data_IF_202159518950
#
_entry.id   IF_202159518950
#
_cell.length_a   1.000
_cell.length_b   1.000
_cell.length_c   1.000
_cell.angle_alpha   90.00
_cell.angle_beta   90.00
_cell.angle_gamma   90.00
#
_symmetry.space_group_name_H-M   'P 1'
#
loop_
_entity.id
_entity.type
_entity.pdbx_description
1 polymer ?
#
# COMPACT_ATOMS: atom_id res chain seq x y z
N UNK A 1 19.78 -12.09 0.69
CA UNK A 1 20.68 -11.68 -0.26
C UNK A 1 19.42 -11.65 -1.56
N UNK A 2 19.32 -12.65 -1.92
CA UNK A 2 17.68 -12.62 -3.21
C UNK A 2 16.49 -10.84 -3.11
N UNK A 3 16.35 -10.52 -2.13
CA UNK A 3 15.48 -10.08 -2.40
C UNK A 3 16.19 -7.94 -2.08
N UNK A 4 17.28 -8.42 -1.72
CA UNK A 4 18.13 -7.04 -1.73
C UNK A 4 18.39 -6.95 -3.64
N UNK A 5 18.75 -8.06 -3.97
CA UNK A 5 19.68 -7.93 -5.73
C UNK A 5 18.16 -7.50 -5.94
N UNK A 6 16.81 -7.64 -6.17
CA UNK A 6 15.59 -7.56 -6.87
C UNK A 6 15.29 -6.61 -6.23
N UNK A 7 15.41 -5.50 -5.17
CA UNK A 7 15.18 -4.25 -5.17
C UNK A 7 15.98 -3.63 -6.17
N UNK A 8 17.13 -3.81 -5.63
CA UNK A 8 18.20 -3.21 -6.85
C UNK A 8 17.55 -2.66 -8.37
N UNK A 9 17.47 -4.08 -8.62
CA UNK A 9 17.52 -4.95 -9.89
C UNK A 9 15.97 -3.83 -10.28
N UNK A 10 15.20 -3.67 -9.95
CA UNK A 10 13.53 -3.30 -10.09
C UNK A 10 13.87 -1.51 -9.70
N UNK A 11 15.06 -1.54 -9.07
CA UNK A 11 15.05 0.06 -8.56
C UNK A 11 15.96 1.00 -9.90
N UNK A 12 17.10 0.14 -10.52
CA UNK A 12 17.38 0.21 -11.72
C UNK A 12 17.05 0.75 -12.92
N UNK A 13 15.64 -0.77 -13.29
CA UNK A 13 14.46 -0.59 -14.20
C UNK A 13 14.14 0.27 -13.77
N UNK A 14 13.05 0.94 -12.74
CA UNK A 14 12.36 1.90 -12.75
C UNK A 14 12.80 3.52 -12.72
N UNK A 15 13.69 3.17 -12.01
CA UNK A 15 14.31 4.74 -11.77
C UNK A 15 15.45 5.42 -12.79
N UNK A 16 16.52 4.25 -13.17
CA UNK A 16 17.40 4.03 -14.32
C UNK A 16 16.71 4.22 -15.87
N UNK A 17 16.11 3.19 -15.88
CA UNK A 17 15.74 2.73 -17.44
C UNK A 17 14.62 3.63 -17.68
N UNK A 18 13.45 3.92 -16.91
CA UNK A 18 12.05 3.79 -17.33
C UNK A 18 12.08 5.41 -16.52
N UNK A 19 12.93 5.53 -15.88
CA UNK A 19 13.22 7.69 -15.89
C UNK A 19 11.75 7.80 -14.53
N UNK A 20 11.31 6.95 -13.85
CA UNK A 20 10.23 7.31 -12.88
C UNK A 20 10.83 8.50 -11.98
N UNK A 21 10.03 9.15 -11.42
CA UNK A 21 10.61 10.89 -10.20
C UNK A 21 9.97 10.49 -9.51
N UNK A 22 10.32 9.88 -7.99
CA UNK A 22 9.71 9.72 -7.13
C UNK A 22 9.98 10.81 -5.50
N UNK A 23 9.39 11.51 -5.24
CA UNK A 23 9.72 12.65 -4.25
C UNK A 23 9.02 11.25 -2.87
N UNK A 24 9.67 11.68 -1.96
CA UNK A 24 9.16 10.99 -0.56
C UNK A 24 9.88 12.04 0.88
N UNK A 25 8.34 12.59 0.87
CA UNK A 25 8.91 13.01 2.61
C UNK A 25 8.51 12.45 3.89
N UNK A 26 9.00 12.71 4.79
CA UNK A 26 8.20 11.84 6.21
C UNK A 26 9.38 10.45 6.46
N UNK A 27 10.40 10.13 5.88
CA UNK A 27 11.21 9.03 6.53
C UNK A 27 11.66 8.85 7.42
N UNK A 28 11.83 10.18 8.60
CA UNK A 28 11.98 10.20 10.04
C UNK A 28 10.91 9.52 10.66
N UNK A 29 9.70 9.82 9.91
CA UNK A 29 8.42 8.98 11.01
C UNK A 29 8.59 7.35 10.87
N UNK A 30 9.15 7.01 9.95
CA UNK A 30 9.62 5.20 9.99
C UNK A 30 9.67 5.06 11.46
N UNK A 31 8.84 3.89 12.30
CA UNK A 31 9.67 2.94 13.06
C UNK A 31 10.61 2.32 12.72
N UNK A 32 11.71 1.69 13.64
CA UNK A 32 13.20 1.24 13.24
C UNK A 32 12.56 -0.45 12.81
N UNK A 33 11.79 -0.67 13.30
CA UNK A 33 11.22 -2.35 13.18
C UNK A 33 9.81 -2.77 13.20
N UNK A 34 8.71 -3.79 12.91
CA UNK A 34 7.62 -4.36 13.29
C UNK A 34 6.81 -3.22 13.50
N UNK A 35 6.36 -2.65 12.03
CA UNK A 35 4.96 -2.16 12.10
C UNK A 35 4.00 -2.15 10.63
N UNK A 36 2.70 -1.81 10.85
CA UNK A 36 2.02 -1.96 10.07
C UNK A 36 1.74 -0.72 9.12
N UNK A 37 2.11 -0.90 7.73
CA UNK A 37 2.20 0.37 6.88
C UNK A 37 1.07 0.55 5.96
N UNK A 38 0.06 1.60 6.21
CA UNK A 38 -1.17 1.63 5.76
C UNK A 38 -0.96 2.75 4.65
N UNK A 39 -1.65 2.06 3.03
CA UNK A 39 -1.12 3.19 1.58
C UNK A 39 -2.14 3.49 1.35
N UNK A 40 -2.65 4.85 0.84
CA UNK A 40 -3.83 5.01 0.02
C UNK A 40 -2.63 6.46 -0.82
N UNK A 41 -3.26 6.53 -2.38
CA UNK A 41 -4.57 5.65 -3.03
C UNK A 41 -4.09 4.73 -3.88
N UNK A 42 -4.66 3.43 -3.83
CA UNK A 42 -4.27 2.65 -4.67
C UNK A 42 -4.99 2.48 -5.92
N UNK A 43 -3.96 2.45 -7.35
CA UNK A 43 -4.44 3.12 -8.18
C UNK A 43 -3.48 2.05 -9.61
N UNK A 44 -2.84 0.83 -8.84
CA UNK A 44 -2.15 0.03 -9.77
C UNK A 44 -1.06 -0.70 -9.31
N UNK A 45 -0.56 -1.31 -10.06
CA UNK A 45 0.81 -2.27 -9.92
C UNK A 45 1.83 -1.83 -9.54
N UNK A 46 1.82 -0.63 -10.01
CA UNK A 46 3.11 0.47 -9.29
C UNK A 46 3.21 0.85 -7.98
N UNK A 47 1.89 0.60 -7.55
CA UNK A 47 1.93 1.26 -5.68
C UNK A 47 2.96 0.31 -4.88
N UNK A 48 2.89 -0.72 -4.99
CA UNK A 48 4.09 -1.24 -4.12
C UNK A 48 5.50 -0.81 -4.53
N UNK A 49 5.50 -0.64 -5.68
CA UNK A 49 7.21 -0.31 -5.81
C UNK A 49 7.19 1.55 -5.17
N UNK A 50 6.25 1.89 -5.59
CA UNK A 50 6.22 3.34 -4.53
C UNK A 50 6.70 3.30 -3.15
N UNK A 51 5.96 2.47 -2.46
CA UNK A 51 6.07 2.12 -1.28
C UNK A 51 7.75 1.62 -1.02
N UNK A 52 7.76 0.40 -1.96
CA UNK A 52 9.33 -0.04 -1.82
C UNK A 52 10.25 1.08 -2.16
N UNK A 53 10.09 2.13 -2.84
CA UNK A 53 11.30 3.08 -3.03
C UNK A 53 11.15 4.01 -1.80
N UNK A 54 10.01 3.73 -1.34
CA UNK A 54 9.64 5.13 0.47
C UNK A 54 10.52 4.45 1.44
N UNK A 55 10.74 3.57 1.79
CA UNK A 55 11.09 2.41 2.67
C UNK A 55 12.38 2.01 2.42
N UNK A 56 13.18 1.89 3.93
CA UNK A 56 14.50 1.23 3.92
C UNK A 56 14.68 0.02 2.95
N UNK A 57 15.98 -0.33 2.44
CA UNK A 57 15.79 -1.94 2.34
C UNK A 57 15.84 -2.79 3.59
N UNK A 58 15.47 -2.77 4.83
CA UNK A 58 15.21 -3.26 5.69
C UNK A 58 15.27 -2.22 6.89
N UNK A 59 13.82 -2.76 7.97
CA UNK A 59 13.36 -4.26 8.04
C UNK A 59 12.44 -4.23 6.56
N UNK A 60 12.44 -5.58 5.97
CA UNK A 60 11.78 -5.75 4.80
C UNK A 60 10.17 -5.58 4.73
N UNK A 61 9.57 -5.00 3.75
CA UNK A 61 8.18 -5.17 3.18
C UNK A 61 7.89 -6.41 3.32
N UNK A 62 6.33 -6.73 3.61
CA UNK A 62 5.19 -7.58 3.13
C UNK A 62 3.95 -7.12 2.47
N UNK A 63 3.51 -7.48 1.44
CA UNK A 63 2.70 -6.94 1.09
C UNK A 63 1.05 -8.05 1.07
N UNK A 64 0.12 -7.64 1.19
CA UNK A 64 -1.43 -8.25 0.98
C UNK A 64 -1.47 -7.69 -0.75
N UNK A 65 -1.46 -9.39 -1.31
CA UNK A 65 -2.08 -9.14 -2.69
C UNK A 65 -2.96 -10.28 -3.15
N UNK A 66 -3.64 -9.92 -4.21
CA UNK A 66 -5.03 -10.60 -4.64
C UNK A 66 -4.11 -11.92 -5.19
N UNK A 67 -4.48 -13.49 -4.68
CA UNK A 67 -3.97 -14.72 -5.00
C UNK A 67 -4.26 -15.15 -6.27
N UNK A 68 -5.56 -14.74 -6.93
CA UNK A 68 -5.99 -14.90 -8.09
C UNK A 68 -5.43 -14.21 -9.43
N UNK A 69 -5.31 -12.94 -8.92
CA UNK A 69 -4.51 -12.31 -10.16
C UNK A 69 -2.91 -12.36 -9.98
N UNK A 70 -2.23 -12.46 -9.08
CA UNK A 70 -1.23 -12.29 -8.39
C UNK A 70 -0.08 -13.64 -9.20
N UNK A 71 -1.29 -14.83 -8.10
CA UNK A 71 -0.57 -16.70 -8.63
C UNK A 71 -0.99 -16.65 -9.59
N UNK A 72 -1.67 -16.52 -10.97
CA UNK A 72 -1.84 -17.20 -12.00
C UNK A 72 -0.75 -18.19 -12.65
N UNK A 73 -0.05 -18.40 -12.06
CA UNK A 73 1.29 -19.62 -12.82
C UNK A 73 2.13 -19.80 -11.57
N UNK A 74 2.72 -21.04 -11.81
CA UNK A 74 3.15 -21.76 -10.58
C UNK A 74 4.87 -21.05 -10.54
N UNK A 75 5.38 -20.64 -11.94
CA UNK A 75 6.59 -19.73 -11.62
C UNK A 75 6.44 -18.32 -11.11
N UNK A 76 5.47 -17.76 -11.05
CA UNK A 76 5.54 -16.33 -10.58
C UNK A 76 4.70 -16.69 -8.84
N UNK A 77 4.48 -17.77 -9.11
CA UNK A 77 4.51 -17.86 -7.25
C UNK A 77 5.30 -18.28 -6.50
N UNK A 78 6.22 -18.94 -7.46
CA UNK A 78 8.22 -19.08 -7.19
C UNK A 78 8.49 -17.74 -6.57
N UNK A 79 8.27 -17.19 -8.11
CA UNK A 79 9.04 -15.58 -8.12
C UNK A 79 8.88 -14.81 -7.20
N UNK A 80 7.71 -14.50 -6.50
CA UNK A 80 7.17 -13.41 -6.18
C UNK A 80 6.99 -13.63 -4.14
N UNK A 81 7.14 -15.05 -4.10
CA UNK A 81 6.81 -15.70 -2.54
C UNK A 81 8.68 -15.48 -2.48
N UNK A 82 9.61 -15.86 -3.29
CA UNK A 82 11.41 -15.87 -3.05
C UNK A 82 11.93 -14.41 -3.06
N UNK A 83 10.89 -13.32 -4.06
CA UNK A 83 11.71 -11.91 -4.37
C UNK A 83 11.16 -10.59 -3.43
N UNK A 84 9.22 -11.44 -4.21
CA UNK A 84 8.36 -10.05 -3.46
C UNK A 84 7.99 -9.76 -2.24
N UNK A 85 7.91 -10.86 -1.39
CA UNK A 85 7.42 -10.48 0.37
C UNK A 85 5.61 -9.84 -0.13
N UNK A 86 5.09 -10.69 -0.89
CA UNK A 86 3.85 -10.56 -1.06
C UNK A 86 2.97 -12.04 -0.48
N UNK A 87 2.00 -11.97 0.31
CA UNK A 87 0.92 -12.59 0.89
C UNK A 87 0.00 -12.64 0.28
N UNK A 88 -0.40 -13.91 -0.38
CA UNK A 88 -1.85 -13.99 -1.03
C UNK A 88 -2.83 -14.06 0.31
N UNK A 89 -4.04 -13.00 -0.67
CA UNK A 89 -5.28 -13.04 -0.20
C UNK A 89 -6.34 -13.36 -1.15
N UNK A 90 -7.19 -14.28 -0.40
CA UNK A 90 -7.85 -15.36 -1.24
C UNK A 90 -9.69 -15.11 -1.15
N UNK A 91 -10.07 -14.06 -2.05
CA UNK A 91 -11.51 -13.58 -1.63
C UNK A 91 -12.45 -14.53 -1.49
N UNK A 92 -13.27 -14.80 -0.43
CA UNK A 92 -14.38 -15.78 -0.01
C UNK A 92 -13.84 -17.23 0.65
N UNK A 93 -12.88 -17.44 1.09
CA UNK A 93 -12.39 -18.24 1.76
C UNK A 93 -11.58 -18.85 2.70
N UNK A 94 -10.70 -17.35 3.14
CA UNK A 94 -9.77 -16.88 4.13
C UNK A 94 -10.00 -15.96 4.90
N UNK A 95 -10.36 -16.70 6.48
CA UNK A 95 -11.10 -15.83 7.06
C UNK A 95 -10.30 -14.51 7.94
N UNK A 96 -10.37 -13.35 8.35
CA UNK A 96 -9.66 -12.38 8.73
C UNK A 96 -8.48 -12.82 9.89
N UNK A 97 -8.63 -14.19 10.16
CA UNK A 97 -7.61 -14.52 11.33
C UNK A 97 -6.20 -14.80 10.79
N UNK A 98 -6.65 -15.94 9.57
CA UNK A 98 -5.53 -15.68 8.89
C UNK A 98 -4.42 -14.59 8.25
N UNK A 99 -5.27 -13.76 7.96
CA UNK A 99 -4.47 -12.16 7.93
C UNK A 99 -3.69 -11.97 8.99
N UNK A 100 -4.80 -11.88 10.12
CA UNK A 100 -3.58 -11.33 11.26
C UNK A 100 -2.99 -12.20 11.77
N UNK A 101 -2.95 -13.61 11.78
CA UNK A 101 -1.61 -14.55 12.29
C UNK A 101 -0.69 -14.31 11.35
N UNK A 102 -1.11 -13.83 9.96
CA UNK A 102 0.52 -13.50 8.83
C UNK A 102 1.13 -12.02 9.06
N UNK A 103 0.22 -11.50 9.44
CA UNK A 103 0.55 -10.04 9.83
C UNK A 103 1.54 -10.05 11.46
N UNK A 104 0.86 -10.85 12.52
CA UNK A 104 1.12 -11.05 13.88
C UNK A 104 3.20 -11.59 13.43
N UNK A 105 3.05 -12.57 12.64
CA UNK A 105 4.33 -13.00 11.80
C UNK A 105 5.40 -12.39 11.76
N UNK A 106 4.65 -11.54 10.42
CA UNK A 106 5.68 -10.18 10.37
C UNK A 106 6.21 -9.42 10.84
N UNK A 107 5.17 -8.61 11.52
CA UNK A 107 5.35 -7.99 12.53
C UNK A 107 6.24 -7.96 13.77
N UNK A 108 5.92 -9.21 14.17
CA UNK A 108 7.16 -10.05 15.37
C UNK A 108 8.27 -10.48 14.56
N UNK A 109 8.61 -10.87 13.84
CA UNK A 109 9.44 -10.90 13.21
C UNK A 109 10.50 -9.28 12.92
N UNK A 110 10.15 -8.49 13.24
CA UNK A 110 10.28 -7.01 13.04
C UNK A 110 10.45 -6.36 11.33
N UNK A 111 9.35 -7.43 10.70
CA UNK A 111 9.15 -6.55 9.06
C UNK A 111 8.20 -5.45 9.20
N UNK A 112 7.85 -5.12 8.16
CA UNK A 112 7.20 -4.28 7.53
C UNK A 112 5.52 -4.67 6.86
N UNK A 113 4.44 -4.75 7.56
CA UNK A 113 3.04 -5.49 6.83
C UNK A 113 2.09 -4.06 6.21
N UNK A 114 2.46 -4.48 5.16
CA UNK A 114 1.88 -3.24 3.94
C UNK A 114 0.34 -3.46 3.76
N UNK A 115 -0.51 -2.67 3.44
CA UNK A 115 -1.72 -3.34 3.10
C UNK A 115 -2.33 -1.57 2.50
N UNK A 116 -3.23 -2.01 1.34
CA UNK A 116 -4.03 -0.73 1.14
C UNK A 116 -5.57 -0.67 0.93
N UNK A 117 -5.88 -0.35 2.44
CA UNK A 117 -7.05 -0.34 2.68
C UNK A 117 -8.21 -0.48 1.74
N UNK A 118 -8.20 0.66 0.84
CA UNK A 118 -9.01 0.29 -0.71
C UNK A 118 -9.62 -0.73 -1.25
N UNK A 119 -8.56 -1.88 -0.79
CA UNK A 119 -8.62 -3.34 -1.23
C UNK A 119 -8.69 -3.97 -2.63
N UNK A 120 -8.81 -2.79 -3.42
CA UNK A 120 -9.29 -2.76 -5.20
C UNK A 120 -8.84 -1.78 -5.95
N UNK A 121 -8.08 -1.70 -6.61
CA UNK A 121 -7.66 0.10 -7.52
C UNK A 121 -9.15 0.64 -7.76
N UNK A 122 -8.93 2.05 -7.02
CA UNK A 122 -10.21 3.12 -6.88
C UNK A 122 -10.23 4.11 -6.59
N UNK A 123 -11.01 4.78 -7.09
CA UNK A 123 -11.65 6.30 -7.01
C UNK A 123 -10.75 6.88 -7.77
N UNK A 124 -10.76 8.79 -8.23
CA UNK A 124 -10.19 9.35 -9.01
C UNK A 124 -8.85 9.84 -8.81
N UNK A 125 -8.12 10.10 -9.82
CA UNK A 125 -6.98 10.77 -9.83
C UNK A 125 -6.52 12.54 -8.26
N UNK A 126 -5.85 12.05 -7.81
CA UNK A 126 -5.81 12.37 -6.71
C UNK A 126 -6.62 12.26 -4.97
N UNK A 127 -7.59 11.63 -5.26
CA UNK A 127 -8.75 11.38 -3.99
C UNK A 127 -8.18 9.78 -3.28
N UNK A 128 -8.82 9.77 -2.16
CA UNK A 128 -8.80 7.85 -2.09
C UNK A 128 -10.42 7.48 -2.43
N UNK A 129 -9.79 5.82 -2.05
CA UNK A 129 -11.26 5.40 -2.43
C UNK A 129 -11.71 5.15 -1.23
N UNK A 130 -13.17 4.27 -1.06
CA UNK A 130 -13.40 3.78 0.57
C UNK A 130 -12.78 3.10 1.10
N UNK A 131 -12.44 3.04 2.29
CA UNK A 131 -11.40 2.36 2.85
C UNK A 131 -12.63 1.23 3.44
N UNK A 132 -11.66 0.31 3.67
CA UNK A 132 -12.67 -0.70 4.05
C UNK A 132 -11.72 -1.25 5.85
N UNK A 133 -12.21 -1.64 6.86
CA UNK A 133 -12.30 -1.81 8.21
C UNK A 133 -11.19 -3.18 8.42
N UNK A 134 -11.01 -3.78 7.43
CA UNK A 134 -10.18 -4.84 7.59
C UNK A 134 -8.65 -4.91 7.94
N UNK A 135 -7.95 -3.61 7.24
CA UNK A 135 -6.73 -2.98 7.97
C UNK A 135 -6.44 -2.48 8.98
N UNK A 136 -7.45 -1.86 9.68
CA UNK A 136 -7.89 -1.23 11.16
C UNK A 136 -8.29 -2.73 12.34
N UNK A 137 -8.58 -3.93 11.31
CA UNK A 137 -9.13 -4.78 12.23
C UNK A 137 -7.95 -5.25 12.73
N UNK A 138 -6.92 -5.61 11.58
CA UNK A 138 -5.44 -6.59 11.47
C UNK A 138 -4.85 -5.69 12.62
N UNK A 139 -4.95 -4.26 12.24
CA UNK A 139 -4.41 -3.35 13.48
C UNK A 139 -4.44 -3.57 15.00
N UNK A 140 -5.62 -3.70 15.33
CA UNK A 140 -5.98 -4.07 16.93
C UNK A 140 -5.86 -4.97 17.03
N UNK A 141 -5.96 -6.06 16.11
CA UNK A 141 -5.76 -7.57 16.55
C UNK A 141 -3.99 -7.89 16.82
N UNK A 142 -3.44 -7.45 16.04
CA UNK A 142 -2.19 -7.30 15.91
C UNK A 142 -1.37 -6.62 17.47
N UNK A 143 -1.97 -5.07 17.48
CA UNK A 143 -1.53 -4.21 18.79
C UNK A 143 -0.07 -3.22 18.02
N UNK A 144 0.16 -3.90 16.31
CA UNK A 144 1.44 -3.01 16.08
C UNK A 144 1.01 -1.64 15.65
N UNK A 145 2.14 -0.40 15.65
CA UNK A 145 2.38 0.97 15.83
C UNK A 145 1.67 0.62 13.96
N UNK A 146 1.09 2.13 13.29
CA UNK A 146 0.05 2.14 12.00
C UNK A 146 1.07 3.25 11.36
N UNK A 147 1.78 3.30 10.24
CA UNK A 147 2.48 4.21 9.68
C UNK A 147 1.07 4.64 8.63
N UNK A 148 0.76 5.48 8.62
CA UNK A 148 0.03 6.23 7.86
C UNK A 148 0.72 6.38 6.11
N UNK A 149 0.58 6.07 5.16
CA UNK A 149 1.24 6.52 4.05
C UNK A 149 0.24 6.65 2.48
N UNK A 150 0.78 8.29 2.39
CA UNK A 150 -0.06 8.44 1.34
C UNK A 150 0.92 8.85 -0.25
N UNK A 151 0.57 8.49 -1.27
CA UNK A 151 1.26 8.68 -2.98
C UNK A 151 -0.20 9.12 -3.70
N UNK A 152 0.70 9.79 -4.62
CA UNK A 152 0.14 10.14 -6.21
C UNK A 152 0.51 9.68 -7.39
N UNK A 153 0.31 9.70 -8.38
CA UNK A 153 0.67 9.81 -9.78
C UNK A 153 1.06 8.11 -10.14
N UNK A 154 0.49 7.53 -9.67
CA UNK A 154 0.59 6.07 -9.92
C UNK A 154 -0.49 5.73 -10.99
N UNK A 155 -1.78 6.74 -11.23
CA UNK A 155 -2.92 6.27 -11.70
C UNK A 155 -2.63 6.70 -13.69
N UNK A 156 -1.35 7.25 -14.11
CA UNK A 156 -0.79 6.59 -15.17
C UNK A 156 0.78 6.84 -15.40
N UNK A 157 0.88 5.74 -16.46
CA UNK A 157 2.40 5.07 -16.14
C UNK A 157 3.40 5.82 -17.50
N UNK A 158 4.36 6.69 -17.80
CA UNK A 158 5.19 6.54 -18.64
C UNK A 158 6.30 7.25 -18.60
N UNK A 159 7.49 7.46 -19.50
CA UNK A 159 8.80 6.96 -19.14
C UNK A 159 8.99 8.70 -18.58
N UNK A 160 9.15 8.95 -17.04
CA UNK A 160 9.89 10.48 -16.70
C UNK A 160 8.63 10.88 -15.96
N UNK A 161 7.48 9.71 -15.81
CA UNK A 161 6.74 9.96 -14.81
C UNK A 161 6.82 10.72 -13.02
N UNK A 162 6.24 11.59 -12.98
CA UNK A 162 6.43 12.55 -11.42
C UNK A 162 5.06 11.74 -10.81
N UNK A 163 5.71 11.29 -9.50
CA UNK A 163 5.20 10.49 -8.66
C UNK A 163 5.83 10.90 -7.09
N UNK A 164 4.83 10.93 -5.96
CA UNK A 164 4.66 11.98 -4.86
C UNK A 164 4.55 11.10 -3.97
N UNK A 165 5.16 10.98 -2.68
CA UNK A 165 4.53 9.87 -1.40
C UNK A 165 5.12 10.71 -0.04
N UNK A 166 3.75 10.25 0.83
CA UNK A 166 4.42 11.22 2.43
C UNK A 166 3.95 10.48 3.60
N UNK A 167 4.95 9.52 4.06
CA UNK A 167 4.79 8.87 5.29
C UNK A 167 4.57 10.04 6.19
N UNK A 168 3.64 9.21 7.16
CA UNK A 168 3.03 10.05 8.25
C UNK A 168 3.11 9.88 9.58
N UNK A 169 3.39 10.63 10.66
CA UNK A 169 3.80 10.08 11.91
C UNK A 169 3.14 9.14 12.55
N UNK A 170 3.92 7.66 12.48
CA UNK A 170 3.49 6.48 13.24
C UNK A 170 2.08 6.72 14.04
N UNK A 171 0.81 6.20 14.44
CA UNK A 171 0.04 6.44 15.17
C UNK A 171 -0.69 4.41 15.78
N UNK A 172 -1.52 4.57 16.32
CA UNK A 172 -2.14 3.24 17.25
C UNK A 172 -3.32 3.42 16.42
N UNK A 173 -4.20 2.29 17.12
CA UNK A 173 -6.13 2.63 16.79
C UNK A 173 -5.99 3.46 17.90
N UNK A 174 -5.73 3.52 18.84
CA UNK A 174 -6.01 4.44 20.30
C UNK A 174 -5.95 5.65 19.80
N UNK A 175 -4.71 5.93 19.03
CA UNK A 175 -4.42 6.96 18.73
C UNK A 175 -5.33 8.20 17.85
N UNK A 176 -5.80 6.85 16.74
CA UNK A 176 -7.36 6.77 16.21
C UNK A 176 -8.16 7.49 16.55
N UNK A 177 -8.71 6.86 17.45
CA UNK A 177 -9.88 6.58 18.00
C UNK A 177 -9.62 6.98 19.57
N UNK A 178 -9.44 8.29 19.88
CA UNK A 178 -8.80 9.27 21.01
C UNK A 178 -10.34 8.87 22.15
N UNK A 179 -11.49 8.41 22.30
CA UNK A 179 -12.25 8.46 22.97
C UNK A 179 -12.46 6.72 23.27
N UNK A 180 -11.99 5.98 22.84
CA UNK A 180 -11.82 4.63 23.00
C UNK A 180 -10.81 4.16 23.97
N UNK A 181 -11.55 4.19 25.05
CA UNK A 181 -11.17 3.88 26.73
C UNK A 181 -10.02 2.65 26.75
N UNK A 182 -9.36 2.41 26.16
CA UNK A 182 -8.28 1.44 25.76
C UNK A 182 -8.43 -0.18 26.36
N UNK A 183 -9.09 -0.23 26.11
CA UNK A 183 -9.90 -1.77 26.60
C UNK A 183 -10.60 -2.65 25.46
N UNK A 184 -9.26 -3.64 24.82
CA UNK A 184 -9.82 -4.29 23.60
C UNK A 184 -11.16 -4.95 23.78
N UNK A 185 -11.91 -5.10 22.60
CA UNK A 185 -13.11 -5.58 22.87
C UNK A 185 -13.22 -7.06 22.15
N UNK A 186 -14.11 -8.20 22.39
CA UNK A 186 -13.70 -9.47 22.44
C UNK A 186 -13.67 -9.42 21.15
N UNK A 187 -12.70 -10.55 20.58
CA UNK A 187 -12.28 -10.89 18.59
C UNK A 187 -13.74 -11.44 17.92
N UNK A 188 -14.33 -11.05 17.15
CA UNK A 188 -15.63 -10.99 16.41
C UNK A 188 -16.63 -10.34 17.07
N UNK A 189 -16.37 -9.39 18.07
CA UNK A 189 -17.66 -8.77 18.46
C UNK A 189 -18.39 -7.64 17.68
N UNK A 190 -19.26 -7.16 17.73
CA UNK A 190 -19.75 -5.54 17.14
C UNK A 190 -19.07 -4.76 17.67
N UNK A 191 -18.81 -4.99 18.88
CA UNK A 191 -17.79 -3.57 19.01
C UNK A 191 -16.58 -3.66 18.43
N UNK A 192 -15.65 -4.41 18.30
CA UNK A 192 -14.35 -4.41 17.97
C UNK A 192 -14.50 -3.82 15.99
N UNK A 193 -15.61 -4.60 15.59
CA UNK A 193 -16.09 -3.93 14.23
C UNK A 193 -16.61 -2.72 14.03
N UNK A 194 -17.26 -2.47 15.11
CA UNK A 194 -17.73 -0.35 15.29
C UNK A 194 -16.19 0.37 15.42
N UNK A 195 -15.54 0.09 16.47
CA UNK A 195 -13.91 0.67 16.82
C UNK A 195 -13.18 0.02 15.57
N UNK A 196 -13.11 -1.09 14.59
CA UNK A 196 -12.22 -0.49 13.34
C UNK A 196 -12.89 -0.64 12.39
N UNK A 197 -14.06 0.11 12.17
CA UNK A 197 -14.91 1.35 11.37
C UNK A 197 -14.30 2.70 12.06
N UNK A 198 -14.48 2.71 13.06
CA UNK A 198 -14.16 4.30 13.14
C UNK A 198 -12.66 4.83 13.10
N UNK A 199 -11.38 3.89 13.49
CA UNK A 199 -10.52 3.97 13.29
C UNK A 199 -9.65 3.78 11.96
N UNK A 200 -10.54 3.69 11.04
CA UNK A 200 -10.86 3.61 9.43
C UNK A 200 -11.30 4.82 8.72
N UNK A 201 -12.26 5.21 9.22
CA UNK A 201 -12.52 6.40 8.58
C UNK A 201 -11.83 7.64 9.45
N UNK A 202 -11.30 7.59 10.57
CA UNK A 202 -9.95 8.64 10.64
C UNK A 202 -8.90 8.44 10.21
N UNK A 203 -8.85 7.72 9.81
CA UNK A 203 -7.38 7.45 9.00
C UNK A 203 -7.65 7.98 7.68
N UNK A 204 -9.36 7.56 7.52
CA UNK A 204 -8.81 8.40 6.00
C UNK A 204 -9.16 9.32 5.49
N UNK A 205 -9.96 10.35 6.75
CA UNK A 205 -9.95 11.66 7.10
C UNK A 205 -8.35 12.71 7.46
N UNK A 206 -7.55 11.40 7.75
CA UNK A 206 -5.94 12.00 7.52
C UNK A 206 -5.57 11.73 6.18
N UNK A 207 -5.71 10.79 5.42
CA UNK A 207 -4.77 10.20 4.47
C UNK A 207 -5.53 11.17 3.57
N UNK A 208 -6.61 11.50 3.47
CA UNK A 208 -7.72 12.18 2.01
C UNK A 208 -7.09 13.63 2.03
N UNK A 209 -6.98 14.52 2.44
CA UNK A 209 -6.20 16.09 2.14
C UNK A 209 -4.87 15.41 1.93
N UNK A 210 -3.93 14.41 2.27
CA UNK A 210 -2.64 14.81 1.96
C UNK A 210 -2.27 14.33 0.77
N UNK A 211 -3.43 12.94 0.14
CA UNK A 211 -3.17 12.52 -1.37
C UNK A 211 -3.60 14.04 -2.15
N UNK A 212 -4.17 14.45 -2.05
CA UNK A 212 -5.04 15.54 -2.41
C UNK A 212 -4.07 16.89 -2.67
N UNK A 213 -3.37 17.16 -1.51
CA UNK A 213 -1.88 18.13 -1.54
C UNK A 213 -0.69 17.28 -2.74
N UNK A 214 -0.46 15.79 -2.69
CA UNK A 214 0.24 15.50 -3.21
C UNK A 214 0.22 15.22 -4.95
N UNK A 215 -1.24 15.07 -5.29
CA UNK A 215 -1.89 15.08 -6.53
C UNK A 215 -0.83 16.57 -7.38
N UNK A 216 -0.78 17.48 -7.57
CA UNK A 216 -0.49 18.66 -8.36
C UNK A 216 0.90 18.84 -8.37
N UNK A 217 1.64 17.94 -7.57
CA UNK A 217 3.28 17.59 -7.80
C UNK A 217 3.46 16.52 -8.60
N UNK A 218 2.45 15.84 -9.26
CA UNK A 218 2.79 15.05 -10.07
C UNK A 218 1.71 14.96 -11.32
N UNK A 219 1.38 16.17 -11.21
CA UNK A 219 0.42 16.80 -12.45
C UNK A 219 1.86 17.29 -13.62
N UNK A 220 1.38 16.72 -15.04
CA UNK A 220 2.60 17.64 -15.39
C UNK A 220 2.10 18.98 -16.08
N UNK A 221 2.84 19.17 -16.92
CA UNK A 221 3.00 20.69 -17.26
C UNK A 221 2.25 20.47 -18.95
N UNK A 222 1.31 21.51 -19.46
CA UNK A 222 0.13 21.15 -20.66
C UNK A 222 1.03 21.15 -21.67
N UNK A 223 2.65 21.53 -21.86
CA UNK A 223 3.12 21.73 -23.27
C UNK A 223 3.51 20.13 -22.89
N UNK A 224 3.96 19.27 -22.17
CA UNK A 224 4.39 17.95 -22.20
C UNK A 224 4.00 17.00 -23.40
N UNK A 225 5.03 16.51 -24.30
CA UNK A 225 4.07 15.54 -25.36
C UNK A 225 3.86 14.58 -24.76
N UNK A 226 2.44 14.55 -24.88
CA UNK A 226 1.53 13.21 -24.67
C UNK A 226 1.55 12.33 -24.92
N UNK A 227 2.00 11.92 -26.68
CA UNK A 227 2.11 10.84 -27.17
C UNK A 227 2.81 9.96 -27.36
N UNK A 228 3.45 10.40 -26.38
CA UNK A 228 4.88 8.82 -26.26
C UNK A 228 4.42 8.01 -24.70
N UNK A 229 3.84 8.87 -24.53
CA UNK A 229 3.55 8.31 -23.11
C UNK A 229 2.37 7.62 -22.67
N UNK A 230 1.60 7.36 -23.63
CA UNK A 230 -0.21 6.06 -23.64
C UNK A 230 0.33 5.26 -24.05
N UNK A 231 2.14 5.00 -24.47
CA UNK A 231 2.01 3.28 -24.95
C UNK A 231 2.88 2.94 -24.09
N UNK A 232 3.01 3.51 -22.88
CA UNK A 232 3.84 2.63 -21.81
C UNK A 232 2.92 2.10 -21.00
N UNK A 233 1.80 2.96 -21.14
CA UNK A 233 0.44 2.56 -19.99
C UNK A 233 0.07 1.33 -20.77
N UNK A 234 -0.45 1.27 -22.28
CA UNK A 234 -0.86 0.42 -22.78
C UNK A 234 -0.36 -0.92 -22.50
N UNK A 235 0.81 -1.03 -22.64
CA UNK A 235 1.95 -2.21 -22.68
C UNK A 235 1.83 -2.84 -21.92
N UNK A 236 1.70 -1.83 -20.21
CA UNK A 236 1.25 -2.66 -18.96
C UNK A 236 0.03 -2.97 -18.12
N UNK A 237 -0.81 -1.62 -18.78
CA UNK A 237 -2.43 -1.73 -18.22
C UNK A 237 -3.08 -2.72 -19.53
N UNK A 238 -3.43 -3.38 -19.87
CA UNK A 238 -4.26 -4.07 -20.81
C UNK A 238 -5.75 -3.52 -20.25
N UNK A 239 -6.43 -2.30 -21.05
CA UNK A 239 -7.96 -1.63 -21.14
C UNK A 239 -8.61 -3.02 -20.94
N UNK A 240 -9.34 -3.32 -20.14
CA UNK A 240 -10.35 -4.19 -20.36
C UNK A 240 -10.29 -5.13 -19.14
N UNK A 241 -9.84 -5.36 -18.13
CA UNK A 241 -10.27 -6.69 -17.11
C UNK A 241 -10.40 -5.19 -15.66
N UNK A 242 -10.65 -4.14 -15.75
CA UNK A 242 -10.96 -3.27 -14.79
C UNK A 242 -12.54 -3.03 -14.60
N UNK A 243 -13.04 -3.11 -15.79
CA UNK A 243 -14.32 -2.97 -15.98
C UNK A 243 -15.49 -4.10 -15.84
N UNK A 244 -14.60 -5.40 -15.80
CA UNK A 244 -15.67 -6.53 -15.39
C UNK A 244 -15.78 -6.95 -14.24
N UNK A 245 -16.21 -6.32 -12.90
CA UNK A 245 -16.87 -6.75 -11.62
C UNK A 245 -17.45 -5.65 -10.65
#
# INVERSE_FOLDING_TARGET
>A
MFYRLTWLFARFMLFGVVRFRIETAGREHLPSSGYFLVGAAHRGWMDPFVVIHALPTEPRAWFLGSGPSTFTAPWREVLIRRLGGLLPVWRGGVGIDKHVESARAVVGNGAVFVQMPEGTVSGPAGRIGPFRPGAMLIALRTGAPIVPFAMAGTEELYMGRRMASRILPATTVSGLVSDWGGVRPEEGSREELDLARRATDALAAILGPVVEQLHPLTVDPPDHPRRFRRKLTWFFLRPGRLDRE
#
